data_IF_336796943230
#
_entry.id   IF_336796943230
#
_cell.length_a   1.000
_cell.length_b   1.000
_cell.length_c   1.000
_cell.angle_alpha   90.00
_cell.angle_beta   90.00
_cell.angle_gamma   90.00
#
_symmetry.space_group_name_H-M   'P 1'
#
loop_
_entity.id
_entity.type
_entity.pdbx_description
1 polymer ?
#
# COMPACT_ATOMS: atom_id res chain seq x y z
N UNK A 1 -13.40 -9.09 2.55
CA UNK A 1 -12.60 -7.38 1.84
C UNK A 1 -13.30 -6.78 1.23
N UNK A 2 -13.50 -5.02 1.19
CA UNK A 2 -14.31 -4.40 0.10
C UNK A 2 -14.35 -4.34 -1.23
N UNK A 3 -14.71 -4.23 -2.06
CA UNK A 3 -14.36 -4.48 -3.21
C UNK A 3 -13.65 -3.53 -3.80
N UNK A 4 -12.95 -3.36 -4.67
CA UNK A 4 -11.90 -2.44 -5.33
C UNK A 4 -13.01 -1.86 -6.67
N UNK A 5 -12.80 -0.61 -6.25
CA UNK A 5 -13.09 0.08 -6.98
C UNK A 5 -11.83 1.06 -8.22
N UNK A 6 -11.95 1.26 -9.25
CA UNK A 6 -11.23 1.44 -10.30
C UNK A 6 -11.48 2.83 -10.97
N UNK A 7 -10.31 3.33 -10.61
CA UNK A 7 -9.78 4.51 -11.74
C UNK A 7 -8.98 4.75 -12.33
N UNK A 8 -8.07 4.08 -13.22
CA UNK A 8 -6.65 4.26 -13.55
C UNK A 8 -6.65 5.02 -13.64
N UNK A 9 -5.44 6.20 -13.45
CA UNK A 9 -4.89 7.41 -13.71
C UNK A 9 -4.36 7.06 -15.38
N UNK A 10 -4.41 8.10 -16.50
CA UNK A 10 -3.23 7.62 -17.42
C UNK A 10 -2.15 8.02 -17.70
N UNK A 11 -1.99 9.07 -16.07
CA UNK A 11 -0.78 9.55 -15.55
C UNK A 11 -0.07 8.98 -14.63
N UNK A 12 1.23 9.09 -13.85
CA UNK A 12 1.31 8.90 -12.79
C UNK A 12 1.89 7.54 -12.68
N UNK A 13 2.33 6.83 -14.03
CA UNK A 13 3.51 5.14 -13.87
C UNK A 13 3.99 4.96 -14.48
N UNK A 14 4.82 4.10 -14.17
CA UNK A 14 5.83 3.46 -15.59
C UNK A 14 4.25 2.28 -15.72
N UNK A 15 5.57 2.25 -17.01
CA UNK A 15 5.00 0.84 -17.36
C UNK A 15 4.95 -0.95 -17.17
N UNK A 16 5.52 -0.84 -16.16
CA UNK A 16 6.31 -1.92 -15.38
C UNK A 16 6.25 -1.97 -14.02
N UNK A 17 6.16 -3.50 -13.77
CA UNK A 17 6.13 -3.27 -12.57
C UNK A 17 5.97 -4.90 -11.66
N UNK A 18 6.67 -5.35 -11.07
CA UNK A 18 6.78 -7.02 -10.71
C UNK A 18 6.63 -6.85 -9.09
N UNK A 19 5.49 -7.14 -8.58
CA UNK A 19 5.49 -6.68 -7.20
C UNK A 19 5.73 -7.71 -6.05
N UNK A 20 6.88 -7.63 -5.34
CA UNK A 20 7.57 -8.21 -4.41
C UNK A 20 7.13 -7.55 -3.21
N UNK A 21 7.05 -6.47 -2.98
CA UNK A 21 6.91 -5.57 -1.76
C UNK A 21 5.77 -4.70 -1.86
N UNK A 22 5.18 -4.37 -0.64
CA UNK A 22 4.40 -3.73 -0.23
C UNK A 22 4.65 -2.94 0.98
N UNK A 23 4.11 -1.25 0.22
CA UNK A 23 4.64 -0.44 1.15
C UNK A 23 3.62 0.45 1.50
N UNK A 24 3.66 0.42 3.27
CA UNK A 24 2.27 1.10 3.48
C UNK A 24 3.12 2.59 3.55
N UNK A 25 1.98 3.33 3.02
CA UNK A 25 1.89 4.94 3.69
C UNK A 25 0.40 5.54 3.95
N UNK A 26 0.78 6.63 4.46
CA UNK A 26 -1.10 7.29 4.77
C UNK A 26 -0.68 8.49 4.45
N UNK A 27 -1.82 9.24 3.40
CA UNK A 27 -2.12 10.57 2.54
C UNK A 27 -1.51 11.70 2.69
N UNK A 28 -1.75 11.61 4.27
CA UNK A 28 -1.24 12.87 5.19
C UNK A 28 -2.11 14.14 4.32
N UNK A 29 -3.36 14.23 4.34
CA UNK A 29 -4.36 14.90 3.91
C UNK A 29 -5.62 14.99 4.32
N UNK A 30 -5.67 15.77 5.22
CA UNK A 30 -7.06 15.14 6.56
C UNK A 30 -8.42 15.59 5.82
N UNK A 31 -8.95 14.47 6.34
CA UNK A 31 -10.32 14.30 5.72
C UNK A 31 -10.31 14.02 3.84
N UNK A 32 -9.43 13.49 3.59
CA UNK A 32 -9.80 13.50 1.83
C UNK A 32 -9.93 11.71 2.06
N UNK A 33 -10.79 11.46 0.96
CA UNK A 33 -11.51 9.86 1.03
C UNK A 33 -10.66 9.60 -0.27
N UNK A 34 -10.74 8.40 -0.51
CA UNK A 34 -9.93 6.98 -1.16
C UNK A 34 -10.30 7.78 -2.70
N UNK A 35 -12.01 7.77 -3.18
CA UNK A 35 -13.01 8.24 -3.82
C UNK A 35 -12.08 9.59 -4.56
N UNK A 36 -11.41 10.25 -3.41
CA UNK A 36 -11.07 11.94 -3.45
C UNK A 36 -9.61 12.00 -4.28
N UNK A 37 -9.22 10.86 -3.54
CA UNK A 37 -7.36 10.87 -4.06
C UNK A 37 -7.52 10.18 -5.44
N UNK A 38 -8.34 9.03 -5.50
CA UNK A 38 -8.32 8.28 -7.36
C UNK A 38 -8.63 9.76 -7.99
N UNK A 39 -9.57 10.48 -7.49
CA UNK A 39 -10.18 11.45 -8.75
C UNK A 39 -8.54 12.65 -9.12
N UNK A 40 -8.05 13.09 -8.22
CA UNK A 40 -7.18 13.89 -7.68
C UNK A 40 -5.85 13.25 -9.02
N UNK A 41 -5.38 11.98 -8.98
CA UNK A 41 -4.65 11.68 -9.93
C UNK A 41 -5.12 11.33 -10.92
N UNK A 42 -6.08 11.33 -11.38
CA UNK A 42 -6.83 10.29 -12.45
C UNK A 42 -6.91 11.84 -13.35
N UNK A 43 -6.87 13.16 -12.52
CA UNK A 43 -7.44 14.43 -13.14
C UNK A 43 -5.73 14.97 -14.17
N UNK A 44 -4.93 14.42 -13.78
CA UNK A 44 -3.73 15.19 -14.50
C UNK A 44 -2.44 14.38 -13.97
N UNK A 45 -0.74 15.30 -14.33
CA UNK A 45 0.46 14.75 -13.42
C UNK A 45 0.45 15.22 -12.57
N UNK A 46 0.73 14.43 -11.75
CA UNK A 46 0.83 14.57 -10.22
C UNK A 46 2.82 14.77 -9.60
N UNK A 47 2.95 14.03 -10.35
CA UNK A 47 4.40 13.42 -10.18
C UNK A 47 4.48 12.66 -8.83
N UNK A 48 3.29 11.93 -8.66
CA UNK A 48 3.20 10.90 -7.45
C UNK A 48 1.77 10.33 -7.48
N UNK A 49 2.28 9.26 -6.95
CA UNK A 49 0.81 8.52 -7.07
C UNK A 49 0.57 7.34 -6.19
N UNK A 50 0.11 6.39 -5.85
CA UNK A 50 -0.29 5.17 -5.61
C UNK A 50 -0.70 4.25 -6.00
N UNK A 51 -1.12 2.57 -5.39
CA UNK A 51 -1.56 1.65 -6.24
C UNK A 51 -2.84 1.93 -6.09
N UNK A 52 -2.91 2.13 -4.79
CA UNK A 52 -4.31 1.73 -3.61
C UNK A 52 -4.33 2.62 -3.08
N UNK A 53 -5.67 3.38 -2.65
CA UNK A 53 -6.14 4.20 -1.32
C UNK A 53 -7.68 3.88 -0.94
N UNK A 54 -7.37 3.80 0.76
CA UNK A 54 -8.26 2.84 1.13
C UNK A 54 -8.37 3.45 2.26
N UNK A 55 -10.09 4.24 2.39
CA UNK A 55 -10.45 4.65 3.67
C UNK A 55 -11.70 3.81 4.50
N UNK A 56 -12.62 4.21 5.18
CA UNK A 56 -13.37 4.00 6.28
C UNK A 56 -14.33 2.76 5.30
N UNK A 57 -14.57 2.77 4.13
CA UNK A 57 -15.80 2.83 3.31
C UNK A 57 -15.60 1.78 1.76
N UNK A 58 -14.63 2.04 1.19
CA UNK A 58 -14.00 2.12 0.10
C UNK A 58 -12.41 1.53 0.36
N UNK A 59 -12.00 0.98 -1.31
CA UNK A 59 -10.79 0.38 -1.60
C UNK A 59 -10.45 1.47 -3.57
N UNK A 60 -9.89 2.30 -3.74
CA UNK A 60 -9.91 2.35 -4.96
C UNK A 60 -8.83 2.62 -5.58
N UNK A 61 -8.47 1.88 -6.50
CA UNK A 61 -7.28 1.57 -7.02
C UNK A 61 -6.97 2.97 -8.86
N UNK A 62 -5.70 3.02 -8.44
CA UNK A 62 -5.25 4.17 -9.05
C UNK A 62 -4.28 3.79 -10.55
N UNK A 63 -3.48 2.70 -9.67
CA UNK A 63 -2.84 2.50 -10.53
C UNK A 63 -2.75 0.97 -10.76
N UNK A 64 -2.56 -0.07 -12.22
CA UNK A 64 -2.57 -1.12 -12.77
C UNK A 64 -1.22 -1.65 -11.46
N UNK A 65 -1.55 -3.32 -10.79
CA UNK A 65 -0.54 -3.57 -10.35
C UNK A 65 1.08 -4.52 -11.38
N UNK A 66 0.67 -4.12 -12.56
CA UNK A 66 1.59 -4.43 -13.16
C UNK A 66 2.43 -3.21 -13.73
N UNK A 67 1.83 -2.04 -13.12
CA UNK A 67 3.15 -0.50 -13.57
C UNK A 67 3.39 -0.23 -12.28
N UNK A 68 4.56 0.53 -12.59
CA UNK A 68 4.80 0.89 -11.09
C UNK A 68 4.32 2.37 -11.14
N UNK A 69 4.02 2.66 -9.64
CA UNK A 69 3.78 3.95 -9.13
C UNK A 69 4.66 4.58 -8.34
N UNK A 70 4.56 6.01 -8.53
CA UNK A 70 5.42 6.61 -8.13
C UNK A 70 4.99 7.40 -6.68
N UNK A 71 5.76 6.38 -5.93
CA UNK A 71 5.22 6.17 -4.27
C UNK A 71 6.14 6.18 -3.26
N UNK A 72 7.39 5.73 -4.13
CA UNK A 72 8.41 5.72 -2.98
C UNK A 72 9.39 6.53 -3.57
N UNK A 73 9.79 7.08 -4.16
CA UNK A 73 10.89 7.85 -4.91
C UNK A 73 12.12 7.21 -5.15
N UNK A 74 13.41 8.15 -4.57
CA UNK A 74 14.66 7.48 -3.94
C UNK A 74 14.78 7.17 -3.09
N UNK A 75 14.89 5.60 -3.09
CA UNK A 75 15.12 4.76 -1.94
C UNK A 75 16.42 4.47 -1.37
N UNK A 76 16.69 3.98 -0.01
CA UNK A 76 17.77 3.46 -0.03
C UNK A 76 18.39 2.41 0.10
N UNK A 77 17.15 1.16 0.37
CA UNK A 77 17.26 -0.38 0.25
C UNK A 77 16.51 -0.56 -1.36
N UNK A 78 16.59 -2.11 -1.41
CA UNK A 78 16.50 -2.77 -2.55
C UNK A 78 14.85 -2.30 -3.18
N UNK A 79 14.02 -1.87 -2.60
CA UNK A 79 12.38 -1.35 -2.85
C UNK A 79 12.56 -0.37 -3.78
N UNK A 80 11.45 -0.52 -4.92
CA UNK A 80 11.36 0.60 -5.34
C UNK A 80 9.84 0.91 -6.13
N UNK A 81 9.73 1.56 -7.05
CA UNK A 81 8.20 2.07 -7.65
C UNK A 81 8.00 0.75 -9.11
N UNK A 82 9.18 0.47 -8.79
CA UNK A 82 9.08 -0.97 -10.12
C UNK A 82 9.29 -2.44 -9.53
N UNK A 83 8.98 -2.64 -7.97
CA UNK A 83 8.98 -3.91 -7.50
C UNK A 83 8.05 -3.98 -6.10
N UNK A 84 6.97 -2.92 -5.96
CA UNK A 84 6.16 -2.90 -4.88
C UNK A 84 5.08 -2.26 -5.13
N UNK A 85 3.99 -2.70 -4.46
CA UNK A 85 2.85 -1.83 -4.53
C UNK A 85 2.28 -0.77 -3.29
N UNK A 86 2.31 0.13 -3.45
CA UNK A 86 1.74 1.19 -2.68
C UNK A 86 0.45 1.38 -2.20
N UNK A 87 0.28 1.45 -1.18
CA UNK A 87 -0.96 1.38 -0.44
C UNK A 87 -1.01 2.80 0.51
N UNK A 88 -1.59 3.92 -0.06
CA UNK A 88 -1.89 5.22 0.64
C UNK A 88 -2.96 4.41 1.80
N UNK A 89 -3.42 4.89 3.29
CA UNK A 89 -4.39 4.92 4.44
C UNK A 89 -4.66 6.59 4.10
N UNK A 90 -6.09 6.73 4.07
CA UNK A 90 -6.55 7.77 3.91
C UNK A 90 -6.92 8.33 6.14
N UNK A 91 -6.66 9.91 5.83
CA UNK A 91 -6.63 10.11 7.19
C UNK A 91 -7.79 10.91 7.44
N UNK A 92 -8.85 9.89 8.07
CA UNK A 92 -10.21 10.30 8.77
C UNK A 92 -10.33 10.44 10.29
N UNK A 93 -9.23 10.49 10.66
CA UNK A 93 -9.21 10.77 12.35
C UNK A 93 -8.50 12.06 12.67
N UNK A 94 -8.62 12.77 13.35
CA UNK A 94 -8.26 13.89 13.90
C UNK A 94 -6.44 14.07 13.83
N UNK A 95 -5.55 15.12 13.22
CA UNK A 95 -4.25 15.49 12.99
C UNK A 95 -3.63 13.95 12.35
N UNK A 96 -4.45 13.86 11.02
CA UNK A 96 -3.77 13.37 10.37
C UNK A 96 -3.92 11.49 10.68
N UNK A 97 -4.97 11.33 11.93
CA UNK A 97 -4.92 10.12 12.27
C UNK A 97 -5.67 8.88 11.10
N UNK A 98 -5.00 8.02 11.44
CA UNK A 98 -5.67 6.86 10.18
C UNK A 98 -6.64 6.14 11.02
N UNK A 99 -7.88 5.91 10.89
CA UNK A 99 -8.96 5.30 11.63
C UNK A 99 -8.67 3.75 12.00
N UNK A 100 -9.29 2.94 12.84
CA UNK A 100 -9.43 1.71 12.84
C UNK A 100 -9.79 1.09 11.55
N UNK A 101 -11.09 1.68 11.25
CA UNK A 101 -11.99 0.95 10.12
C UNK A 101 -10.54 1.30 8.93
N UNK A 102 -9.98 2.02 8.99
CA UNK A 102 -9.51 2.60 7.72
C UNK A 102 -8.15 1.17 7.61
N UNK A 103 -7.62 1.23 8.85
CA UNK A 103 -6.40 0.06 9.13
C UNK A 103 -6.79 -1.04 8.66
N UNK A 104 -8.02 -1.53 9.09
CA UNK A 104 -8.78 -2.91 8.93
C UNK A 104 -8.96 -3.12 7.39
N UNK A 105 -9.69 -2.28 6.80
CA UNK A 105 -9.54 -2.61 5.42
C UNK A 105 -8.66 -2.33 4.64
N UNK A 106 -7.48 -1.64 4.95
CA UNK A 106 -6.48 -2.24 4.54
C UNK A 106 -5.09 -2.97 4.66
N UNK A 107 -5.38 -4.06 6.35
CA UNK A 107 -5.16 -5.09 6.38
C UNK A 107 -5.69 -6.11 5.26
N UNK A 108 -7.03 -6.03 5.47
CA UNK A 108 -7.19 -7.25 4.70
C UNK A 108 -6.59 -7.18 3.28
N UNK A 109 -6.84 -6.08 2.76
CA UNK A 109 -6.11 -5.18 0.87
C UNK A 109 -5.15 -5.89 1.01
N UNK A 110 -3.87 -5.97 1.87
CA UNK A 110 -2.72 -6.61 2.47
C UNK A 110 -2.74 -8.09 2.40
N UNK A 111 -3.69 -8.88 2.74
CA UNK A 111 -3.57 -9.80 2.81
C UNK A 111 -3.55 -10.54 1.24
N UNK A 112 -4.77 -9.95 1.06
CA UNK A 112 -4.97 -10.50 -0.48
C UNK A 112 -4.43 -10.11 -1.67
N UNK A 113 -2.99 -9.05 -1.14
CA UNK A 113 -2.01 -8.87 -2.37
C UNK A 113 -0.96 -9.79 -2.12
N UNK A 114 -0.85 -9.94 -0.66
CA UNK A 114 0.12 -11.14 0.08
C UNK A 114 0.13 -12.33 -1.07
N UNK A 115 -0.71 -12.73 -0.85
CA UNK A 115 -1.65 -14.36 -1.41
C UNK A 115 -1.48 -14.19 -2.61
N UNK A 116 -2.07 -13.19 -3.92
CA UNK A 116 -2.36 -12.60 -5.19
C UNK A 116 -0.49 -12.89 -5.88
N UNK A 117 0.32 -12.70 -5.13
CA UNK A 117 1.66 -12.37 -5.71
C UNK A 117 2.62 -13.04 -4.81
N UNK A 118 2.60 -13.66 -4.03
CA UNK A 118 3.14 -14.61 -3.11
C UNK A 118 4.16 -13.79 -2.31
N UNK A 119 3.93 -12.46 -1.96
CA UNK A 119 4.60 -11.93 -0.79
C UNK A 119 4.77 -11.79 0.18
N UNK A 120 5.80 -12.35 1.32
CA UNK A 120 6.37 -12.69 1.90
C UNK A 120 6.28 -11.62 3.30
N UNK A 121 5.86 -12.08 4.42
CA UNK A 121 5.47 -11.07 5.52
C UNK A 121 6.58 -9.82 5.97
N UNK A 122 7.49 -10.81 5.71
CA UNK A 122 8.64 -9.71 5.96
C UNK A 122 9.42 -8.37 4.94
N UNK A 123 8.15 -8.41 3.38
CA UNK A 123 8.21 -8.00 2.45
C UNK A 123 7.27 -6.59 2.59
N UNK A 124 6.28 -6.77 3.53
CA UNK A 124 5.37 -5.70 3.70
C UNK A 124 5.96 -4.48 4.73
N UNK A 125 6.45 -3.45 4.51
CA UNK A 125 7.12 -2.59 4.94
C UNK A 125 6.96 -1.00 4.62
N UNK A 126 6.88 -0.42 5.91
CA UNK A 126 6.90 0.87 5.96
C UNK A 126 7.37 1.91 5.08
N UNK A 127 6.87 2.87 4.23
CA UNK A 127 7.75 3.55 3.85
C UNK A 127 9.27 4.57 4.62
N UNK A 128 8.77 4.24 5.64
CA UNK A 128 9.89 4.74 6.48
C UNK A 128 11.42 3.86 6.24
N UNK A 129 11.11 2.71 6.86
CA UNK A 129 11.67 1.36 6.58
C UNK A 129 12.13 1.50 5.25
N UNK A 130 11.57 1.46 3.69
CA UNK A 130 12.30 1.73 2.23
C UNK A 130 12.83 2.89 2.41
N UNK A 131 12.86 4.06 2.40
CA UNK A 131 13.50 4.98 2.62
C UNK A 131 14.99 5.37 3.30
N UNK A 132 15.09 3.73 4.35
CA UNK A 132 16.49 3.91 5.19
C UNK A 132 16.19 4.81 6.19
N UNK A 133 14.49 4.88 6.60
CA UNK A 133 14.98 5.45 7.97
C UNK A 133 14.53 7.31 7.34
N UNK A 134 14.58 7.75 6.52
CA UNK A 134 14.01 9.40 6.24
C UNK A 134 13.14 9.83 6.14
N UNK A 135 12.15 8.88 6.10
CA UNK A 135 10.90 9.55 5.35
C UNK A 135 9.74 8.74 7.14
N UNK A 136 8.99 9.65 7.77
CA UNK A 136 7.82 8.98 8.78
C UNK A 136 6.93 9.02 7.88
N UNK A 137 6.75 7.71 7.48
CA UNK A 137 5.54 7.88 6.50
C UNK A 137 5.58 6.19 6.62
N UNK A 138 4.07 5.63 7.09
CA UNK A 138 3.10 6.42 7.88
C UNK A 138 3.24 6.84 8.92
N UNK A 139 2.47 7.89 9.68
CA UNK A 139 2.61 8.40 10.91
C UNK A 139 2.54 7.96 12.23
N UNK A 140 2.98 6.64 12.15
CA UNK A 140 3.01 5.47 13.19
C UNK A 140 4.06 5.12 14.04
N UNK A 141 5.01 6.09 14.47
CA UNK A 141 6.29 6.16 14.53
C UNK A 141 6.28 5.94 16.61
N UNK A 142 4.98 6.66 17.12
CA UNK A 142 4.64 6.48 18.34
C UNK A 142 4.91 5.14 19.04
N UNK A 143 5.58 5.17 20.38
CA UNK A 143 5.66 3.98 20.65
C UNK A 143 6.33 3.12 20.30
N UNK A 144 7.73 3.19 19.40
CA UNK A 144 8.73 2.43 18.55
C UNK A 144 7.83 2.05 17.25
N UNK A 145 6.97 2.40 16.60
CA UNK A 145 6.05 1.77 15.72
C UNK A 145 4.89 0.49 16.38
N UNK A 146 4.64 0.76 17.22
CA UNK A 146 4.04 -0.44 17.88
C UNK A 146 2.96 -0.41 17.00
N UNK A 147 1.92 0.67 16.43
CA UNK A 147 1.13 0.16 15.71
C UNK A 147 1.18 -0.56 14.15
N UNK A 148 2.14 -0.22 13.99
CA UNK A 148 2.18 -1.08 12.52
C UNK A 148 3.03 -2.48 13.20
N UNK A 149 3.75 -2.67 13.76
CA UNK A 149 4.13 -4.25 14.58
C UNK A 149 2.95 -5.15 14.89
N UNK A 150 1.77 -4.21 15.25
CA UNK A 150 0.60 -4.62 15.31
C UNK A 150 0.06 -5.20 14.22
N UNK A 151 0.04 -4.69 13.55
CA UNK A 151 -0.77 -4.54 11.80
C UNK A 151 -0.07 -5.73 11.44
N UNK A 152 1.50 -5.85 11.32
CA UNK A 152 2.80 -6.97 11.01
C UNK A 152 1.68 -8.20 11.58
N UNK A 153 1.82 -8.48 13.25
CA UNK A 153 1.01 -9.12 13.72
C UNK A 153 -0.43 -10.11 13.25
N UNK A 154 -1.07 -9.00 13.00
CA UNK A 154 -2.52 -9.58 12.22
C UNK A 154 -2.27 -9.91 10.77
N UNK A 155 -1.00 -10.05 10.12
CA UNK A 155 -0.69 -10.60 8.48
C UNK A 155 0.60 -12.01 9.48
N UNK A 156 0.64 -12.20 10.07
CA UNK A 156 1.68 -13.33 10.39
C UNK A 156 1.01 -14.89 9.92
N UNK A 157 -0.22 -15.05 10.24
CA UNK A 157 -1.15 -16.30 9.89
C UNK A 157 -1.09 -16.46 8.10
N UNK A 158 -0.67 -15.02 7.57
CA UNK A 158 -1.67 -15.15 6.17
C UNK A 158 -0.47 -16.39 5.08
N UNK A 159 -0.95 -17.19 4.26
CA UNK A 159 -0.14 -18.29 3.94
C UNK A 159 0.51 -17.30 2.53
N UNK A 160 1.64 -17.13 2.54
CA UNK A 160 1.83 -16.58 1.02
C UNK A 160 2.86 -17.41 0.00
N UNK A 161 3.00 -19.02 1.01
CA UNK A 161 3.58 -19.78 0.05
C UNK A 161 3.28 -20.37 -1.07
N UNK A 162 1.72 -20.26 -0.68
CA UNK A 162 0.76 -20.93 -1.68
C UNK A 162 0.69 -21.14 -3.07
N UNK A 163 0.61 -19.69 -3.39
CA UNK A 163 0.69 -19.26 -4.84
C UNK A 163 1.82 -19.86 -5.36
N UNK A 164 2.79 -19.73 -4.73
CA UNK A 164 4.22 -19.73 -5.07
C UNK A 164 4.77 -21.39 -5.42
N UNK A 165 4.13 -22.01 -4.57
CA UNK A 165 4.19 -23.68 -4.59
C UNK A 165 3.52 -24.59 -5.78
N UNK A 166 2.72 -23.48 -5.75
CA UNK A 166 1.28 -24.11 -6.85
C UNK A 166 2.34 -25.30 -7.84
N UNK A 167 2.80 -24.67 -7.12
CA UNK A 167 3.34 -25.19 -7.32
C UNK A 167 3.32 -25.77 -7.79
N UNK A 168 2.88 -25.75 -7.07
CA UNK A 168 2.86 -26.46 -7.51
C UNK A 168 2.41 -27.00 -7.89
N UNK A 169 2.71 -27.13 -7.36
CA UNK A 169 2.61 -27.11 -6.97
C UNK A 169 2.14 -27.58 -6.96
N UNK A 170 2.26 -27.70 -6.48
CA UNK A 170 1.77 -28.00 -6.76
C UNK A 170 1.93 -28.77 -7.00
N UNK A 171 1.83 -28.65 -7.03
CA UNK A 171 1.90 -29.08 -6.76
C UNK A 171 1.69 -29.66 -7.00
#
# INVERSE_FOLDING_TARGET
MLPIQRKISPYNHYDYNDPKYIAIHYVGAQSSTAANNATYFFGGDRQASAHYFVDDSSIWQSVEDRCGAWHVGNTRTEVNNRNSIGIEMCCLAPNLGVTEKTEQNTLELVKYLMNKYGIPLSNVRTHYQISGNSKVCPNWSANNWARFNNFKNKLAGVNVSAPSTSNGDVV
#
